data_IF_084728189521
#
_entry.id   IF_084728189521
#
_cell.length_a   1.000
_cell.length_b   1.000
_cell.length_c   1.000
_cell.angle_alpha   90.00
_cell.angle_beta   90.00
_cell.angle_gamma   90.00
#
_symmetry.space_group_name_H-M   'P 1'
#
loop_
_entity.id
_entity.type
_entity.pdbx_description
1 polymer ?
#
# COMPACT_ATOMS: atom_id res chain seq x y z
N UNK A 1 20.28 23.74 8.32
CA UNK A 1 20.33 23.54 7.13
C UNK A 1 20.38 21.86 6.07
N UNK A 2 19.03 21.62 5.63
CA UNK A 2 19.73 19.83 5.44
C UNK A 2 20.63 20.30 4.08
N UNK A 3 21.72 19.14 4.22
CA UNK A 3 22.96 19.41 3.47
C UNK A 3 22.51 19.15 1.80
N UNK A 4 23.15 19.51 0.87
CA UNK A 4 23.00 19.14 -0.76
C UNK A 4 22.74 17.70 -0.90
N UNK A 5 23.71 16.67 0.15
CA UNK A 5 23.30 14.95 0.43
C UNK A 5 21.96 14.79 0.25
N UNK A 6 21.30 15.49 1.60
CA UNK A 6 19.83 15.41 2.17
C UNK A 6 18.85 15.51 0.80
N UNK A 7 19.13 16.35 0.34
CA UNK A 7 18.25 16.80 -0.64
C UNK A 7 18.53 16.28 -1.95
N UNK A 8 19.24 16.05 -2.58
CA UNK A 8 19.36 14.90 -3.69
C UNK A 8 19.38 13.30 -3.17
N UNK A 9 19.45 12.73 -1.84
CA UNK A 9 19.23 11.33 -1.23
C UNK A 9 17.61 11.14 -1.32
N UNK A 10 16.61 12.40 -0.81
CA UNK A 10 15.25 12.38 -1.26
C UNK A 10 15.01 12.20 -2.40
N UNK A 11 15.64 13.74 -3.06
CA UNK A 11 14.87 13.48 -4.80
C UNK A 11 15.16 12.40 -5.25
N UNK A 12 16.27 11.28 -5.59
CA UNK A 12 16.46 10.26 -5.96
C UNK A 12 15.70 9.44 -5.21
N UNK A 13 15.25 9.15 -3.99
CA UNK A 13 13.91 8.19 -3.13
C UNK A 13 12.91 8.44 -4.39
N UNK A 14 11.99 9.38 -4.44
CA UNK A 14 11.21 9.98 -5.09
C UNK A 14 11.25 9.32 -6.46
N UNK A 15 12.41 9.72 -7.32
CA UNK A 15 12.26 9.41 -8.85
C UNK A 15 12.22 7.73 -9.15
N UNK A 16 13.14 7.24 -7.71
CA UNK A 16 13.17 5.58 -7.60
C UNK A 16 12.01 5.13 -7.01
N UNK A 17 10.90 5.79 -6.50
CA UNK A 17 9.79 5.19 -6.08
C UNK A 17 8.84 5.27 -7.56
N UNK A 18 9.04 6.22 -7.83
CA UNK A 18 7.76 6.85 -9.26
C UNK A 18 8.58 5.83 -10.35
N UNK A 19 9.47 6.07 -10.62
CA UNK A 19 10.12 5.02 -11.50
C UNK A 19 9.88 3.20 -11.37
N UNK A 20 9.84 2.96 -9.90
CA UNK A 20 9.73 1.24 -9.56
C UNK A 20 7.74 1.25 -9.71
N UNK A 21 7.38 2.27 -9.60
CA UNK A 21 5.95 2.37 -9.71
C UNK A 21 4.89 2.36 -11.35
N UNK A 22 6.03 2.86 -11.94
CA UNK A 22 5.63 3.08 -13.39
C UNK A 22 5.70 1.82 -13.80
N UNK A 23 6.71 0.89 -13.81
CA UNK A 23 7.06 -0.16 -13.74
C UNK A 23 5.75 -1.35 -13.25
N UNK A 24 6.09 -1.54 -12.43
CA UNK A 24 4.22 -1.82 -11.48
C UNK A 24 2.95 -1.70 -12.30
N UNK A 25 3.02 -0.52 -13.02
CA UNK A 25 1.98 -0.28 -13.27
C UNK A 25 1.73 -0.79 -14.72
N UNK A 26 2.87 -0.68 -15.69
CA UNK A 26 2.85 -1.25 -17.16
C UNK A 26 2.49 -2.74 -16.93
N UNK A 27 3.47 -3.26 -16.15
CA UNK A 27 3.10 -5.12 -15.73
C UNK A 27 1.91 -5.26 -15.64
N UNK A 28 1.27 -4.66 -14.67
CA UNK A 28 -0.09 -5.15 -14.41
C UNK A 28 -1.23 -4.62 -15.74
N UNK A 29 -1.17 -3.68 -16.11
CA UNK A 29 -1.75 -3.01 -17.65
C UNK A 29 -1.70 -4.19 -18.78
N UNK A 30 -0.42 -4.76 -18.83
CA UNK A 30 -0.15 -5.66 -20.01
C UNK A 30 -0.74 -7.18 -19.78
N UNK A 31 -0.64 -7.52 -18.12
CA UNK A 31 -0.58 -8.62 -17.34
C UNK A 31 -2.43 -8.75 -17.67
N UNK A 32 -3.22 -7.98 -17.21
CA UNK A 32 -5.07 -7.99 -16.87
C UNK A 32 -5.34 -7.47 -18.85
N UNK A 33 -4.45 -7.17 -19.36
CA UNK A 33 -5.05 -7.59 -21.13
C UNK A 33 -5.59 -8.99 -21.51
N UNK A 34 -4.25 -9.49 -20.82
CA UNK A 34 -4.14 -10.67 -21.65
C UNK A 34 -4.48 -11.96 -20.46
N UNK A 35 -4.21 -12.03 -19.28
CA UNK A 35 -4.85 -13.26 -18.24
C UNK A 35 -6.51 -12.45 -17.97
N UNK A 36 -7.23 -13.77 -17.57
CA UNK A 36 -8.14 -13.32 -17.13
C UNK A 36 -8.22 -13.15 -15.51
N UNK A 37 -9.65 -12.34 -14.98
CA UNK A 37 -9.77 -12.35 -13.66
C UNK A 37 -9.38 -13.38 -12.78
N UNK A 38 -10.14 -14.31 -13.07
CA UNK A 38 -9.83 -15.94 -12.33
C UNK A 38 -8.27 -16.49 -11.69
N UNK A 39 -7.15 -15.80 -13.32
CA UNK A 39 -5.97 -15.64 -12.84
C UNK A 39 -5.45 -14.49 -11.94
N UNK A 40 -5.97 -13.77 -11.90
CA UNK A 40 -5.61 -12.76 -10.83
C UNK A 40 -5.82 -12.77 -9.28
N UNK A 41 -7.34 -13.47 -9.59
CA UNK A 41 -8.23 -14.06 -7.91
C UNK A 41 -7.51 -15.07 -7.50
N UNK A 42 -6.92 -16.10 -8.48
CA UNK A 42 -6.09 -17.51 -7.75
C UNK A 42 -4.71 -16.86 -7.73
N UNK A 43 -3.61 -16.27 -8.21
CA UNK A 43 -2.67 -15.19 -7.75
C UNK A 43 -2.88 -14.26 -6.10
N UNK A 44 -3.89 -13.40 -6.62
CA UNK A 44 -4.09 -13.10 -5.02
C UNK A 44 -4.46 -14.10 -3.64
N UNK A 45 -4.81 -15.15 -4.14
CA UNK A 45 -4.91 -15.79 -2.73
C UNK A 45 -3.74 -16.62 -2.32
N UNK A 46 -3.29 -17.02 -3.44
CA UNK A 46 -1.84 -17.42 -3.64
C UNK A 46 -1.19 -16.61 -2.37
N UNK A 47 -0.78 -15.55 -2.83
CA UNK A 47 0.14 -14.46 -2.32
C UNK A 47 -0.54 -13.83 -0.81
N UNK A 48 -1.89 -13.65 -0.52
CA UNK A 48 -1.93 -13.67 0.67
C UNK A 48 -1.91 -14.42 1.42
N UNK A 49 -1.84 -16.00 1.01
CA UNK A 49 -1.29 -16.85 2.54
C UNK A 49 0.15 -16.79 2.70
N UNK A 50 1.45 -15.92 1.70
CA UNK A 50 2.46 -15.70 1.68
C UNK A 50 2.53 -14.60 2.66
N UNK A 51 1.80 -13.12 2.09
CA UNK A 51 1.78 -12.00 3.27
C UNK A 51 1.26 -12.21 4.51
N UNK A 52 0.57 -13.06 5.10
CA UNK A 52 0.25 -13.59 6.07
C UNK A 52 1.13 -13.74 7.11
N UNK A 53 1.66 -15.28 6.12
CA UNK A 53 2.87 -15.53 7.00
C UNK A 53 3.96 -15.06 7.02
N UNK A 54 4.04 -14.25 6.21
CA UNK A 54 5.35 -12.90 5.91
C UNK A 54 5.66 -11.88 7.24
N UNK A 55 4.18 -11.57 7.10
CA UNK A 55 3.86 -10.80 8.26
C UNK A 55 4.04 -11.35 10.14
N UNK A 56 3.31 -12.39 9.98
CA UNK A 56 3.27 -13.17 11.37
C UNK A 56 4.88 -13.37 11.84
N UNK A 57 5.72 -13.69 10.79
CA UNK A 57 7.13 -14.07 11.05
C UNK A 57 7.59 -13.48 10.90
N UNK A 58 7.23 -11.69 10.54
CA UNK A 58 8.26 -10.41 10.55
C UNK A 58 9.68 -10.04 11.50
N UNK A 59 10.92 -10.85 11.48
CA UNK A 59 11.73 -9.82 12.11
C UNK A 59 12.53 -8.67 11.41
N UNK A 60 12.50 -7.57 12.41
CA UNK A 60 12.56 -6.17 11.57
C UNK A 60 14.31 -6.19 11.90
N UNK A 61 15.23 -7.34 11.07
CA UNK A 61 16.69 -7.52 11.38
C UNK A 61 17.80 -5.85 10.55
N UNK A 62 17.02 -5.86 9.42
CA UNK A 62 17.37 -4.22 9.16
C UNK A 62 17.64 -3.26 9.88
N UNK A 63 16.24 -3.44 10.37
CA UNK A 63 15.83 -1.66 11.40
C UNK A 63 16.57 -1.93 12.56
N UNK A 64 17.02 -3.11 13.20
CA UNK A 64 17.67 -3.26 14.16
C UNK A 64 19.22 -3.02 14.11
N UNK A 65 19.93 -3.39 12.78
CA UNK A 65 21.21 -2.46 12.24
C UNK A 65 21.49 -1.21 12.27
N UNK A 66 20.27 -0.71 11.56
CA UNK A 66 20.24 0.68 11.06
C UNK A 66 20.50 1.29 12.40
N UNK A 67 19.89 0.84 13.75
CA UNK A 67 19.93 1.70 15.04
C UNK A 67 21.44 1.83 15.48
N UNK A 68 21.86 0.82 14.94
CA UNK A 68 23.25 0.42 16.35
C UNK A 68 24.10 1.43 15.84
N UNK A 69 25.16 1.82 16.63
CA UNK A 69 26.04 2.32 16.21
C UNK A 69 27.25 2.51 15.27
N UNK A 70 27.79 1.18 15.69
CA UNK A 70 28.69 0.48 15.01
C UNK A 70 28.33 -1.31 14.64
N UNK A 71 28.71 -1.45 13.59
CA UNK A 71 28.15 -2.70 12.79
C UNK A 71 29.54 -3.41 12.67
N UNK A 72 29.76 -4.67 13.06
CA UNK A 72 30.78 -5.14 13.11
C UNK A 72 30.23 -6.25 11.82
N UNK A 73 31.17 -7.10 11.45
CA UNK A 73 31.21 -8.26 10.72
C UNK A 73 30.21 -9.33 11.54
N UNK A 74 30.41 -9.53 12.87
CA UNK A 74 29.60 -10.45 13.63
C UNK A 74 27.86 -9.96 13.87
N UNK A 75 27.60 -8.70 13.74
CA UNK A 75 25.93 -8.46 13.46
C UNK A 75 25.30 -8.74 12.50
N UNK A 76 26.56 -8.76 11.18
CA UNK A 76 26.25 -8.89 9.88
C UNK A 76 25.77 -10.63 9.67
N UNK A 77 26.85 -11.41 10.38
CA UNK A 77 26.20 -12.79 10.29
C UNK A 77 25.18 -13.08 11.09
N UNK A 78 25.05 -12.58 12.14
CA UNK A 78 24.20 -12.85 12.94
C UNK A 78 22.86 -12.58 12.32
N UNK A 79 22.67 -11.25 11.99
CA UNK A 79 21.27 -11.32 11.11
C UNK A 79 20.97 -11.67 10.13
N UNK A 80 22.00 -12.02 9.26
CA UNK A 80 22.21 -12.82 8.01
C UNK A 80 21.44 -14.71 8.21
N UNK A 81 22.37 -15.30 9.20
CA UNK A 81 21.80 -16.12 9.99
C UNK A 81 20.61 -16.31 10.71
N UNK A 82 19.81 -15.07 11.08
CA UNK A 82 18.45 -14.86 11.64
C UNK A 82 17.98 -14.88 10.53
N UNK A 83 18.07 -14.05 8.94
CA UNK A 83 17.15 -14.00 7.78
C UNK A 83 16.83 -15.36 7.47
N UNK A 84 17.91 -16.13 7.71
CA UNK A 84 18.00 -17.23 6.94
C UNK A 84 16.88 -18.26 7.53
N UNK A 85 16.92 -18.34 8.78
CA UNK A 85 16.27 -19.15 9.75
C UNK A 85 14.82 -18.71 9.62
N UNK A 86 14.67 -17.93 9.46
CA UNK A 86 13.28 -17.16 9.02
C UNK A 86 12.56 -17.55 7.90
N UNK A 87 13.72 -17.28 6.76
CA UNK A 87 13.13 -17.32 5.14
C UNK A 87 12.43 -19.04 5.41
N UNK A 88 13.41 -19.90 5.88
CA UNK A 88 13.49 -21.25 5.76
C UNK A 88 12.31 -22.00 6.29
N UNK A 89 11.85 -21.29 7.62
CA UNK A 89 10.53 -21.72 8.80
C UNK A 89 9.25 -21.07 8.06
N UNK A 90 9.51 -19.91 7.21
CA UNK A 90 8.50 -19.00 6.56
C UNK A 90 8.21 -19.69 5.45
N UNK A 91 9.15 -20.20 4.86
CA UNK A 91 9.17 -21.67 3.79
C UNK A 91 8.45 -22.63 3.70
N UNK A 92 8.80 -22.92 5.03
CA UNK A 92 8.21 -24.67 5.77
C UNK A 92 6.82 -24.34 6.32
N UNK A 93 6.50 -23.50 6.70
CA UNK A 93 4.93 -22.86 7.15
C UNK A 93 4.02 -23.15 5.97
N UNK A 94 4.63 -22.18 5.13
CA UNK A 94 4.17 -21.88 3.44
C UNK A 94 4.06 -23.08 2.76
N UNK A 95 4.53 -24.00 2.99
CA UNK A 95 4.65 -25.40 1.44
C UNK A 95 3.85 -26.46 3.13
N UNK A 96 4.25 -26.34 3.90
CA UNK A 96 2.97 -26.95 5.19
C UNK A 96 1.38 -26.99 4.67
N UNK A 97 1.54 -25.37 4.73
CA UNK A 97 0.34 -25.18 4.93
C UNK A 97 -0.63 -24.77 3.02
N UNK A 98 -0.04 -25.08 1.81
CA UNK A 98 0.00 -25.40 0.69
C UNK A 98 -1.36 -25.98 0.11
N UNK A 99 -0.94 -27.06 0.82
CA UNK A 99 -1.96 -28.81 0.43
C UNK A 99 -3.36 -28.47 1.64
N UNK A 100 -3.63 -28.31 2.64
CA UNK A 100 -4.94 -27.54 3.37
C UNK A 100 -5.19 -26.41 2.80
N UNK A 101 -4.62 -25.44 2.34
CA UNK A 101 -5.10 -24.37 1.37
C UNK A 101 -6.04 -24.60 0.22
N UNK A 102 -5.36 -25.41 -0.51
CA UNK A 102 -5.62 -25.60 -1.66
C UNK A 102 -7.24 -26.61 -1.54
N UNK A 103 -7.18 -27.44 -0.42
CA UNK A 103 -8.24 -27.89 -0.02
C UNK A 103 -9.52 -26.89 0.46
N UNK A 104 -9.40 -26.42 1.21
CA UNK A 104 -10.08 -25.10 1.87
C UNK A 104 -11.00 -24.20 0.90
N UNK A 105 -9.86 -23.49 0.09
CA UNK A 105 -10.26 -22.47 -1.35
C UNK A 105 -10.73 -23.62 -2.34
N UNK A 106 -10.67 -25.33 -2.48
CA UNK A 106 -11.48 -26.18 -3.71
C UNK A 106 -10.63 -25.53 -5.28
N UNK A 107 -9.86 -25.55 -4.85
CA UNK A 107 -8.77 -25.26 -6.21
C UNK A 107 -7.60 -25.79 -5.87
N UNK A 108 -7.31 -26.89 -6.71
CA UNK A 108 -5.73 -27.77 -6.76
C UNK A 108 -4.73 -26.81 -7.56
N UNK A 109 -4.83 -26.38 -8.05
CA UNK A 109 -3.63 -25.36 -8.72
C UNK A 109 -2.70 -24.25 -7.66
N UNK A 110 -3.36 -24.11 -6.05
CA UNK A 110 -3.14 -23.30 -5.85
C UNK A 110 -1.86 -24.19 -4.92
N UNK A 111 -1.80 -25.38 -4.92
CA UNK A 111 -0.54 -26.05 -4.15
C UNK A 111 0.52 -26.12 -4.72
N UNK A 112 0.55 -25.95 -6.06
CA UNK A 112 1.86 -25.85 -6.97
C UNK A 112 2.01 -24.78 -7.05
N UNK A 113 1.12 -23.55 -6.97
CA UNK A 113 1.08 -21.99 -6.96
C UNK A 113 2.34 -21.47 -5.64
N UNK A 114 1.68 -22.01 -4.58
CA UNK A 114 1.86 -21.69 -3.59
C UNK A 114 3.39 -22.50 -3.10
N UNK A 115 3.85 -23.41 -3.90
CA UNK A 115 5.04 -23.99 -2.98
C UNK A 115 6.23 -23.04 -4.07
N UNK A 116 5.65 -22.69 -5.25
CA UNK A 116 6.70 -21.86 -6.21
C UNK A 116 6.84 -20.20 -5.76
N UNK A 117 5.99 -19.58 -5.10
CA UNK A 117 5.92 -18.56 -4.33
C UNK A 117 6.52 -18.55 -3.42
N UNK A 118 6.77 -19.69 -2.52
CA UNK A 118 7.26 -20.04 -0.92
C UNK A 118 9.19 -20.01 -1.42
N UNK A 119 9.45 -19.84 -2.49
CA UNK A 119 11.02 -19.55 -3.25
C UNK A 119 11.04 -18.15 -2.88
N UNK A 120 10.13 -17.04 -2.86
CA UNK A 120 10.45 -15.58 -2.57
C UNK A 120 10.71 -15.08 -1.00
N UNK A 121 10.21 -16.04 -0.13
CA UNK A 121 10.65 -15.51 1.53
C UNK A 121 11.94 -16.05 1.33
N UNK A 122 12.41 -17.35 0.97
CA UNK A 122 14.00 -17.69 0.94
C UNK A 122 15.09 -16.12 -0.03
N UNK A 123 14.61 -16.34 -1.31
CA UNK A 123 15.19 -15.32 -1.41
C UNK A 123 15.54 -14.09 -1.11
N UNK A 124 14.01 -13.09 -0.62
CA UNK A 124 14.58 -12.40 0.49
C UNK A 124 15.21 -12.36 1.65
N UNK A 125 15.52 -13.58 1.80
CA UNK A 125 16.24 -13.76 3.46
C UNK A 125 17.32 -13.85 3.13
N UNK A 126 18.08 -13.91 2.03
CA UNK A 126 19.55 -13.99 0.84
C UNK A 126 19.99 -12.71 1.00
N UNK A 127 18.96 -11.49 1.13
CA UNK A 127 19.44 -10.11 1.22
C UNK A 127 20.64 -9.78 1.93
N UNK A 128 21.83 -9.05 0.91
CA UNK A 128 22.98 -9.07 1.58
C UNK A 128 23.10 -7.59 2.86
N UNK A 129 22.84 -8.38 4.12
CA UNK A 129 23.04 -7.28 5.55
C UNK A 129 23.96 -6.31 5.62
N UNK A 130 25.11 -6.32 4.45
CA UNK A 130 25.92 -5.39 4.09
C UNK A 130 25.42 -4.00 3.21
N UNK A 131 24.52 -4.24 2.89
CA UNK A 131 23.69 -2.88 2.53
C UNK A 131 23.54 -1.59 3.53
N UNK A 132 23.42 -2.04 4.74
CA UNK A 132 22.81 -1.27 5.88
C UNK A 132 23.80 0.02 5.90
N UNK A 133 25.00 -0.31 5.30
CA UNK A 133 26.52 0.67 5.34
C UNK A 133 25.93 1.64 4.62
N UNK A 134 25.28 1.46 3.74
CA UNK A 134 24.87 2.43 2.55
C UNK A 134 23.70 2.85 3.07
N UNK A 135 22.55 2.68 3.86
CA UNK A 135 21.32 2.92 4.62
C UNK A 135 21.76 4.04 5.80
N UNK A 136 22.77 4.05 6.46
CA UNK A 136 23.45 4.61 7.32
C UNK A 136 24.22 5.71 6.99
N UNK A 137 24.71 5.32 5.96
CA UNK A 137 25.48 6.87 4.90
C UNK A 137 24.24 8.02 4.20
N UNK A 138 22.88 7.59 4.51
CA UNK A 138 21.96 7.91 3.45
C UNK A 138 21.91 7.66 2.22
N UNK A 139 22.56 7.17 1.68
CA UNK A 139 22.80 6.69 0.40
C UNK A 139 21.73 5.54 -0.42
N UNK A 140 20.73 5.73 -0.84
CA UNK A 140 19.69 5.09 -1.00
C UNK A 140 19.31 4.51 -2.41
N UNK A 141 20.49 4.78 -3.04
CA UNK A 141 21.17 4.51 -4.56
C UNK A 141 20.96 3.35 -4.55
N UNK A 142 21.97 2.89 -3.98
CA UNK A 142 22.26 1.41 -4.03
C UNK A 142 20.94 0.36 -3.72
N UNK A 143 20.28 0.58 -2.79
CA UNK A 143 19.06 -0.05 -2.70
C UNK A 143 17.99 -0.04 -4.01
N UNK A 144 17.72 0.86 -4.28
CA UNK A 144 16.98 1.26 -5.06
C UNK A 144 17.72 0.82 -6.71
N UNK A 145 18.57 1.12 -6.88
CA UNK A 145 19.14 0.11 -7.71
C UNK A 145 18.50 -1.30 -7.73
N UNK A 146 18.97 -2.03 -6.37
CA UNK A 146 19.11 -3.53 -6.70
C UNK A 146 17.10 -3.76 -6.91
N UNK A 147 16.44 -2.55 -6.15
CA UNK A 147 15.09 -3.30 -6.26
C UNK A 147 14.50 -2.64 -8.54
N UNK A 148 14.95 -1.74 -9.05
CA UNK A 148 14.38 -1.07 -10.01
C UNK A 148 15.08 -2.42 -10.59
N UNK A 149 16.60 -2.83 -10.73
CA UNK A 149 16.35 -4.30 -11.60
C UNK A 149 16.09 -5.30 -11.20
N UNK A 150 16.06 -5.70 -10.26
CA UNK A 150 14.81 -6.97 -9.75
C UNK A 150 13.18 -6.63 -10.18
N UNK A 151 12.59 -5.17 -10.20
CA UNK A 151 11.97 -5.29 -11.12
C UNK A 151 11.17 -5.18 -12.47
N UNK A 152 12.46 -4.81 -13.05
CA UNK A 152 12.78 -4.98 -14.59
C UNK A 152 12.71 -6.09 -15.37
N UNK A 153 13.33 -7.35 -14.33
CA UNK A 153 13.12 -8.45 -14.80
C UNK A 153 12.11 -9.25 -14.15
N UNK A 154 11.66 -9.27 -13.38
CA UNK A 154 9.95 -9.58 -12.31
C UNK A 154 9.48 -9.04 -14.27
N UNK A 155 8.56 -7.76 -14.62
CA UNK A 155 7.97 -7.41 -15.77
C UNK A 155 8.78 -8.25 -17.09
N UNK A 156 9.90 -7.82 -17.48
CA UNK A 156 10.57 -9.09 -18.35
C UNK A 156 10.08 -10.04 -18.66
N UNK A 157 10.15 -11.16 -17.12
CA UNK A 157 9.30 -12.66 -16.90
C UNK A 157 7.83 -12.57 -17.12
N UNK A 158 7.24 -11.46 -16.34
CA UNK A 158 5.56 -11.65 -16.87
C UNK A 158 5.45 -11.28 -18.01
N UNK A 159 6.41 -10.69 -18.75
CA UNK A 159 5.21 -10.04 -19.97
C UNK A 159 5.71 -11.36 -21.24
N UNK A 160 6.73 -11.83 -20.82
CA UNK A 160 7.61 -13.37 -21.74
C UNK A 160 6.75 -14.06 -21.54
N UNK A 161 6.30 -14.43 -20.34
CA UNK A 161 5.81 -15.55 -20.22
C UNK A 161 4.46 -15.59 -20.39
N UNK A 162 3.58 -14.32 -20.19
CA UNK A 162 2.09 -14.48 -20.81
C UNK A 162 1.97 -14.88 -21.75
N UNK A 163 2.84 -13.67 -22.88
CA UNK A 163 3.11 -14.01 -24.62
C UNK A 163 3.16 -15.71 -24.75
N UNK A 164 3.56 -16.16 -23.90
CA UNK A 164 4.39 -17.92 -24.05
C UNK A 164 2.95 -18.71 -23.68
N UNK A 165 1.56 -18.03 -23.14
CA UNK A 165 0.47 -18.49 -22.47
C UNK A 165 0.65 -19.88 -21.07
N UNK A 166 1.88 -18.81 -20.66
CA UNK A 166 2.12 -19.07 -18.98
C UNK A 166 0.46 -19.06 -18.23
N UNK A 167 -0.36 -18.20 -18.56
CA UNK A 167 -1.56 -17.63 -17.94
C UNK A 167 -1.20 -16.91 -16.40
N UNK A 168 -2.08 -17.79 -15.45
CA UNK A 168 -1.26 -16.78 -13.94
C UNK A 168 0.16 -17.60 -13.52
N UNK A 169 0.51 -18.32 -14.15
CA UNK A 169 1.97 -18.36 -13.75
C UNK A 169 3.11 -17.70 -13.91
N UNK A 170 2.83 -16.48 -14.75
CA UNK A 170 3.74 -15.18 -15.26
C UNK A 170 3.22 -14.62 -14.52
N UNK A 171 2.18 -14.27 -13.44
CA UNK A 171 2.61 -13.39 -11.86
C UNK A 171 3.98 -14.41 -10.89
N UNK A 172 3.30 -15.44 -11.25
CA UNK A 172 3.94 -16.55 -9.59
C UNK A 172 5.41 -16.10 -9.93
N UNK A 173 6.45 -16.41 -11.57
CA UNK A 173 7.18 -16.54 -11.80
C UNK A 173 8.05 -15.14 -11.80
N UNK A 174 7.23 -13.98 -12.02
CA UNK A 174 7.63 -12.55 -12.09
C UNK A 174 8.36 -12.14 -10.67
N UNK A 175 7.14 -12.68 -9.65
CA UNK A 175 7.42 -12.38 -8.11
C UNK A 175 8.84 -13.26 -7.70
N UNK A 176 9.07 -14.42 -8.27
CA UNK A 176 9.94 -15.39 -7.78
C UNK A 176 11.30 -14.73 -8.61
N UNK A 177 11.26 -14.12 -9.53
CA UNK A 177 12.38 -13.59 -10.09
C UNK A 177 12.92 -12.66 -9.74
N UNK A 178 12.11 -11.27 -9.84
CA UNK A 178 12.07 -10.37 -9.35
C UNK A 178 12.97 -9.85 -8.09
N UNK A 179 12.26 -11.13 -7.22
CA UNK A 179 12.94 -11.33 -5.72
C UNK A 179 14.36 -11.91 -5.63
N UNK A 180 14.41 -12.71 -6.38
CA UNK A 180 16.14 -13.74 -6.53
C UNK A 180 17.01 -12.58 -7.11
N UNK A 181 16.61 -11.95 -8.31
CA UNK A 181 17.35 -10.76 -8.98
C UNK A 181 17.94 -9.56 -7.83
N UNK A 182 16.23 -8.80 -7.50
CA UNK A 182 16.85 -7.95 -6.20
C UNK A 182 18.11 -8.71 -5.51
N UNK A 183 17.97 -9.62 -4.73
CA UNK A 183 18.85 -10.10 -4.19
C UNK A 183 20.45 -10.31 -4.43
N UNK A 184 20.39 -10.76 -5.35
CA UNK A 184 21.55 -11.40 -6.36
C UNK A 184 22.27 -9.95 -6.69
N UNK A 185 21.34 -8.73 -6.63
CA UNK A 185 22.12 -7.50 -7.25
C UNK A 185 22.62 -7.18 -5.95
N UNK A 186 21.73 -7.24 -4.82
CA UNK A 186 22.83 -6.76 -3.37
C UNK A 186 24.28 -7.12 -3.33
N UNK A 187 24.61 -8.35 -3.74
CA UNK A 187 25.65 -8.18 -3.62
C UNK A 187 26.89 -8.64 -4.51
N UNK A 188 26.68 -8.05 -5.39
CA UNK A 188 27.18 -6.94 -6.47
C UNK A 188 27.37 -5.72 -5.79
N UNK A 189 26.22 -4.67 -5.40
CA UNK A 189 26.32 -3.84 -4.94
C UNK A 189 27.44 -3.53 -3.35
N UNK A 190 26.86 -4.43 -2.89
CA UNK A 190 27.25 -4.40 -1.47
C UNK A 190 28.10 -6.12 -1.12
N UNK A 191 29.31 -6.35 -1.46
CA UNK A 191 29.88 -7.66 -1.28
C UNK A 191 29.79 -7.79 -0.05
N UNK A 192 29.23 -9.37 0.15
CA UNK A 192 29.62 -9.77 1.62
C UNK A 192 29.62 -11.60 1.47
N UNK A 193 30.22 -11.78 2.56
CA UNK A 193 31.12 -13.21 2.49
C UNK A 193 30.00 -13.65 3.75
N UNK A 194 28.89 -14.51 3.47
CA UNK A 194 27.76 -15.37 4.26
C UNK A 194 28.64 -15.82 5.43
N UNK A 195 28.50 -16.00 6.65
CA UNK A 195 29.08 -16.33 7.68
C UNK A 195 27.86 -16.45 8.27
N UNK A 196 27.80 -18.04 9.19
CA UNK A 196 26.95 -18.66 10.32
C UNK A 196 26.95 -17.95 11.50
N UNK A 197 26.60 -17.06 12.17
CA UNK A 197 26.77 -16.92 13.34
C UNK A 197 25.62 -16.50 14.11
N UNK A 198 25.17 -16.68 15.54
CA UNK A 198 24.46 -16.50 16.42
C UNK A 198 24.98 -16.10 17.75
N UNK A 199 26.11 -15.48 17.81
CA UNK A 199 26.99 -14.21 18.94
C UNK A 199 26.35 -13.13 19.04
N UNK A 200 25.90 -12.49 18.76
CA UNK A 200 24.89 -11.10 18.76
C UNK A 200 23.44 -11.69 18.91
N UNK A 201 22.99 -12.52 19.01
CA UNK A 201 21.17 -12.56 19.21
C UNK A 201 20.68 -12.00 20.40
N UNK A 202 21.23 -12.01 21.11
CA UNK A 202 20.84 -10.59 22.62
C UNK A 202 20.50 -9.61 22.33
N UNK A 203 21.17 -9.01 21.18
CA UNK A 203 21.27 -7.68 20.60
C UNK A 203 20.34 -7.41 19.75
N UNK A 204 19.77 -7.96 19.07
CA UNK A 204 18.36 -8.31 18.23
C UNK A 204 17.28 -8.77 18.97
N UNK A 205 17.26 -9.40 19.85
CA UNK A 205 15.70 -10.00 20.81
C UNK A 205 15.41 -8.86 21.49
N UNK A 206 15.70 -7.71 22.10
CA UNK A 206 15.18 -6.65 22.93
C UNK A 206 14.24 -6.26 22.12
N UNK A 207 14.68 -5.89 20.85
CA UNK A 207 13.79 -5.41 19.82
C UNK A 207 12.63 -6.17 19.37
N UNK A 208 12.38 -7.36 19.59
CA UNK A 208 11.32 -8.20 18.40
C UNK A 208 10.43 -8.40 19.22
N UNK A 209 9.74 -8.04 20.11
CA UNK A 209 8.94 -8.22 21.17
C UNK A 209 7.22 -7.66 20.67
N UNK A 210 7.21 -6.04 20.86
CA UNK A 210 6.33 -5.45 20.71
C UNK A 210 5.70 -4.56 19.45
N UNK A 211 7.07 -4.92 18.36
CA UNK A 211 6.20 -4.68 17.32
C UNK A 211 5.99 -5.82 16.51
N UNK A 212 6.21 -7.05 16.49
CA UNK A 212 5.34 -7.90 15.93
C UNK A 212 3.89 -8.45 16.22
N UNK A 213 3.56 -7.97 17.35
CA UNK A 213 2.00 -7.90 17.80
C UNK A 213 1.17 -7.10 17.06
N UNK A 214 1.93 -5.44 16.77
CA UNK A 214 0.75 -4.69 15.93
C UNK A 214 0.81 -4.91 14.62
N UNK A 215 2.40 -5.57 13.95
CA UNK A 215 2.00 -5.87 12.75
C UNK A 215 1.03 -7.06 12.49
N UNK A 216 1.22 -8.15 13.02
CA UNK A 216 0.33 -8.97 13.44
C UNK A 216 -1.16 -8.73 12.81
N UNK A 217 -1.52 -8.27 13.52
CA UNK A 217 -2.86 -7.80 13.53
C UNK A 217 -3.81 -6.56 12.41
N UNK A 218 -2.71 -5.39 12.09
CA UNK A 218 -2.70 -4.88 10.45
C UNK A 218 -2.67 -5.97 9.37
N UNK A 219 -1.67 -6.87 8.92
CA UNK A 219 -1.49 -7.79 8.18
C UNK A 219 -2.73 -8.54 8.07
N UNK A 220 -3.13 -9.06 9.74
CA UNK A 220 -4.53 -9.71 8.89
C UNK A 220 -5.91 -9.02 8.91
N UNK A 221 -5.62 -7.68 9.30
CA UNK A 221 -6.78 -6.60 8.83
C UNK A 221 -6.99 -6.31 7.05
N UNK A 222 -5.68 -6.27 6.54
CA UNK A 222 -5.64 -6.22 5.03
C UNK A 222 -5.61 -6.87 4.43
N UNK A 223 -5.37 -8.43 4.87
CA UNK A 223 -5.69 -10.12 4.25
C UNK A 223 -6.92 -10.38 4.48
N UNK A 224 -7.37 -9.92 5.38
CA UNK A 224 -8.88 -10.54 6.05
C UNK A 224 -10.01 -10.67 5.05
N UNK A 225 -10.50 -9.67 4.01
CA UNK A 225 -11.13 -9.58 2.70
C UNK A 225 -10.77 -10.58 1.69
N UNK A 226 -9.77 -10.52 1.34
CA UNK A 226 -9.16 -11.67 0.38
C UNK A 226 -9.17 -13.18 0.94
N UNK A 227 -9.00 -13.64 1.82
CA UNK A 227 -8.95 -14.89 2.53
C UNK A 227 -10.76 -14.81 2.59
N UNK A 228 -11.52 -14.29 3.17
CA UNK A 228 -13.32 -14.50 3.20
C UNK A 228 -13.61 -14.61 1.73
N UNK A 229 -13.42 -13.55 1.18
CA UNK A 229 -13.95 -13.62 -0.02
C UNK A 229 -13.38 -15.06 -1.23
N UNK A 230 -12.32 -15.10 -0.67
CA UNK A 230 -11.64 -16.20 -1.69
C UNK A 230 -12.56 -17.70 -1.12
N UNK A 231 -12.83 -18.22 -0.28
CA UNK A 231 -13.68 -18.63 0.39
C UNK A 231 -15.28 -18.97 -0.38
N UNK A 232 -15.71 -17.71 -0.10
CA UNK A 232 -16.80 -17.55 -0.32
C UNK A 232 -17.38 -17.33 -2.15
N UNK A 233 -16.46 -16.86 -2.55
CA UNK A 233 -17.17 -15.95 -3.75
C UNK A 233 -15.96 -16.85 -5.27
N UNK A 234 -16.51 -16.67 -6.69
CA UNK A 234 -15.79 -17.22 -7.66
C UNK A 234 -14.17 -16.66 -7.38
N UNK A 235 -13.12 -17.13 -8.23
CA UNK A 235 -12.08 -16.80 -8.67
C UNK A 235 -11.89 -15.66 -9.72
N UNK A 236 -12.75 -15.78 -10.20
CA UNK A 236 -13.11 -14.34 -11.11
C UNK A 236 -13.15 -12.74 -10.47
N UNK A 237 -14.54 -13.13 -9.59
CA UNK A 237 -15.32 -12.28 -8.85
C UNK A 237 -14.22 -11.62 -7.91
N UNK A 238 -13.04 -12.65 -7.06
CA UNK A 238 -11.96 -12.03 -6.04
C UNK A 238 -10.99 -11.49 -6.87
N UNK A 239 -10.64 -11.69 -8.18
CA UNK A 239 -9.89 -11.22 -9.23
C UNK A 239 -10.36 -9.86 -9.28
N UNK A 240 -11.23 -9.67 -9.67
CA UNK A 240 -12.17 -8.16 -10.05
C UNK A 240 -12.30 -7.37 -8.78
N UNK A 241 -12.45 -7.60 -7.64
CA UNK A 241 -12.71 -7.59 -6.39
C UNK A 241 -11.13 -6.61 -6.14
N UNK A 242 -10.03 -7.61 -5.96
CA UNK A 242 -8.46 -7.32 -5.79
C UNK A 242 -8.32 -6.13 -6.86
N UNK A 243 -8.32 -6.50 -7.95
CA UNK A 243 -7.88 -4.79 -8.85
C UNK A 243 -8.21 -3.72 -8.51
N UNK A 244 -9.89 -4.16 -8.47
CA UNK A 244 -10.35 -2.98 -8.11
C UNK A 244 -9.90 -2.20 -6.32
N UNK A 245 -9.70 -2.89 -5.48
CA UNK A 245 -9.15 -2.19 -4.57
C UNK A 245 -7.65 -2.13 -4.41
N UNK A 246 -6.48 -2.44 -5.24
CA UNK A 246 -5.37 -2.40 -5.39
C UNK A 246 -5.17 -0.81 -6.42
N UNK A 247 -6.06 -0.86 -7.38
CA UNK A 247 -6.55 0.17 -7.86
C UNK A 247 -7.14 1.60 -6.87
N UNK A 248 -8.36 1.18 -6.47
CA UNK A 248 -8.33 2.46 -5.45
C UNK A 248 -7.37 3.26 -4.25
N UNK A 249 -6.50 2.40 -3.90
CA UNK A 249 -5.58 2.24 -2.72
C UNK A 249 -4.43 3.03 -3.49
N UNK A 250 -4.11 2.78 -4.84
CA UNK A 250 -2.84 3.49 -5.62
C UNK A 250 -2.71 4.47 -5.18
N UNK A 251 -3.40 5.95 -5.43
CA UNK A 251 -3.25 7.30 -5.29
C UNK A 251 -2.87 7.90 -3.93
N UNK A 252 -3.52 7.21 -2.31
CA UNK A 252 -3.21 7.26 -1.41
C UNK A 252 -1.74 6.51 -1.05
N UNK A 253 -1.14 5.33 -1.51
CA UNK A 253 0.08 4.78 -1.24
C UNK A 253 0.98 5.89 -2.19
N UNK A 254 1.01 6.15 -2.91
CA UNK A 254 1.92 7.07 -3.61
C UNK A 254 1.87 8.25 -3.68
N UNK A 255 0.91 8.96 -3.16
CA UNK A 255 0.92 10.45 -2.93
C UNK A 255 1.02 10.63 -1.51
N UNK A 256 0.36 10.32 -0.37
CA UNK A 256 0.46 10.43 0.87
C UNK A 256 1.22 9.93 1.60
N UNK A 257 1.46 8.58 1.69
CA UNK A 257 2.64 8.00 2.10
C UNK A 257 3.81 8.40 2.43
N UNK A 258 4.73 8.76 1.04
CA UNK A 258 5.64 9.23 1.40
C UNK A 258 5.77 10.85 1.95
N UNK A 259 4.50 12.00 2.02
CA UNK A 259 4.29 13.11 2.39
C UNK A 259 4.62 12.81 4.38
N UNK A 260 3.83 11.87 4.95
CA UNK A 260 3.71 11.54 5.88
C UNK A 260 5.00 11.40 6.84
N UNK A 261 6.16 10.92 6.44
CA UNK A 261 7.04 10.41 6.94
C UNK A 261 8.10 12.05 7.31
N UNK A 262 7.69 13.35 6.31
CA UNK A 262 8.50 14.46 6.73
C UNK A 262 7.65 14.85 8.19
N UNK A 263 5.66 14.92 7.87
CA UNK A 263 5.01 15.33 8.76
C UNK A 263 5.17 14.57 10.38
N UNK A 264 5.32 13.34 10.10
CA UNK A 264 5.89 12.75 11.33
C UNK A 264 6.86 12.97 12.48
N UNK A 265 8.41 13.45 11.55
CA UNK A 265 9.39 14.51 11.94
C UNK A 265 9.14 15.76 12.42
N UNK A 266 8.65 16.04 11.62
CA UNK A 266 7.56 17.49 12.07
C UNK A 266 7.13 17.44 13.84
N UNK A 267 5.80 16.41 13.38
CA UNK A 267 5.28 16.44 14.78
C UNK A 267 6.04 15.81 16.43
N UNK A 268 7.09 15.26 15.79
CA UNK A 268 8.18 14.22 16.63
C UNK A 268 8.80 16.05 17.83
N UNK A 269 9.02 16.88 16.72
CA UNK A 269 10.34 18.32 16.75
C UNK A 269 9.36 19.08 17.83
N UNK A 270 7.61 19.11 17.71
CA UNK A 270 6.61 19.80 18.53
C UNK A 270 6.06 19.15 19.57
N UNK A 271 6.32 17.78 19.85
CA UNK A 271 5.01 16.93 20.58
C UNK A 271 5.04 17.54 22.50
N UNK A 272 5.58 18.35 22.37
CA UNK A 272 6.16 18.97 23.95
C UNK A 272 4.73 20.29 23.75
N UNK A 273 4.53 21.00 22.62
CA UNK A 273 3.78 22.17 22.23
C UNK A 273 2.63 21.61 21.96
N UNK A 274 1.18 21.59 23.16
CA UNK A 274 0.22 21.05 22.42
C UNK A 274 -0.49 21.61 21.32
N UNK A 275 -0.04 23.05 21.70
CA UNK A 275 -1.22 24.25 20.72
C UNK A 275 -0.63 23.95 19.08
N UNK A 276 0.93 23.96 18.96
CA UNK A 276 1.81 24.06 17.69
C UNK A 276 1.28 22.64 17.23
N UNK A 277 1.28 21.41 17.85
CA UNK A 277 1.04 20.17 17.44
C UNK A 277 -0.42 20.09 17.09
N UNK A 278 -1.60 20.69 17.40
CA UNK A 278 -2.67 20.62 17.31
C UNK A 278 -2.64 21.24 15.63
N UNK A 279 -2.24 22.79 15.68
CA UNK A 279 -2.27 23.64 14.37
C UNK A 279 -1.89 22.34 13.74
N UNK A 280 -0.59 21.85 13.44
CA UNK A 280 0.18 21.31 12.84
C UNK A 280 -0.44 20.08 12.03
N UNK A 281 -1.42 19.19 13.15
CA UNK A 281 -2.28 18.34 12.59
C UNK A 281 -3.17 18.49 11.57
N UNK A 282 -3.66 19.49 11.99
CA UNK A 282 -4.63 20.24 11.45
C UNK A 282 -4.60 20.59 10.07
N UNK A 283 -3.12 21.21 9.63
CA UNK A 283 -2.88 21.62 8.44
C UNK A 283 -2.38 20.48 7.75
N UNK A 284 -1.92 19.12 8.30
CA UNK A 284 -1.52 17.78 8.23
C UNK A 284 -2.85 16.72 7.52
N UNK A 285 -4.26 17.04 8.30
CA UNK A 285 -5.38 16.59 7.54
C UNK A 285 -5.81 17.15 6.70
N UNK A 286 -6.21 18.53 6.76
CA UNK A 286 -6.45 19.66 5.09
C UNK A 286 -5.65 18.77 4.34
N UNK A 287 -4.36 18.68 3.86
CA UNK A 287 -3.24 18.27 3.08
C UNK A 287 -3.51 17.49 2.47
N UNK A 288 -3.76 16.43 3.24
CA UNK A 288 -3.86 14.69 2.84
C UNK A 288 -5.28 14.69 2.13
N UNK A 289 -6.50 15.50 2.73
CA UNK A 289 -7.91 15.45 2.05
C UNK A 289 -8.15 16.11 0.73
N UNK A 290 -7.09 17.32 0.58
CA UNK A 290 -6.74 18.09 -0.03
C UNK A 290 -5.86 17.64 -1.69
N UNK A 291 -5.41 16.33 -1.53
CA UNK A 291 -4.87 15.31 -2.10
C UNK A 291 -5.78 14.09 -2.46
N UNK A 292 -6.43 13.23 -1.08
CA UNK A 292 -6.93 12.19 -1.72
C UNK A 292 -8.32 12.38 -1.82
N UNK A 293 -9.36 13.67 -1.49
CA UNK A 293 -10.91 13.71 -2.15
C UNK A 293 -10.86 13.74 -3.45
N UNK A 294 -10.31 14.78 -4.33
CA UNK A 294 -10.75 14.83 -5.72
C UNK A 294 -10.13 13.84 -6.28
N UNK A 295 -9.10 12.99 -5.96
CA UNK A 295 -8.09 11.66 -6.59
C UNK A 295 -9.32 10.56 -6.64
N UNK A 296 -10.06 10.65 -5.44
CA UNK A 296 -10.48 9.03 -4.96
C UNK A 296 -12.18 9.39 -5.86
N UNK A 297 -12.31 10.88 -5.27
CA UNK A 297 -13.73 10.87 -5.95
C UNK A 297 -13.68 11.09 -7.82
N UNK A 298 -12.01 12.02 -8.44
CA UNK A 298 -12.37 11.47 -9.63
C UNK A 298 -12.68 10.06 -10.14
N UNK A 299 -11.35 9.18 -9.78
CA UNK A 299 -11.44 7.76 -9.63
C UNK A 299 -12.85 7.20 -9.55
N UNK A 300 -13.70 7.24 -8.84
CA UNK A 300 -15.24 6.47 -8.59
C UNK A 300 -16.01 7.12 -9.99
N UNK A 301 -15.83 8.51 -10.34
CA UNK A 301 -16.66 9.12 -11.36
C UNK A 301 -15.98 8.21 -12.67
N UNK A 302 -14.96 7.80 -13.09
CA UNK A 302 -14.20 7.60 -14.57
C UNK A 302 -14.05 6.37 -13.83
N UNK A 303 -14.44 5.88 -13.04
CA UNK A 303 -14.13 4.49 -12.70
C UNK A 303 -13.84 3.09 -13.89
N UNK A 304 -15.49 3.30 -14.77
CA UNK A 304 -15.62 2.52 -16.17
C UNK A 304 -14.52 2.71 -17.41
N UNK A 305 -14.46 4.25 -17.48
CA UNK A 305 -13.21 4.85 -18.41
C UNK A 305 -12.08 4.13 -17.71
N UNK A 306 -11.64 4.38 -16.56
CA UNK A 306 -10.09 3.85 -15.85
C UNK A 306 -9.97 2.21 -16.18
N UNK A 307 -10.86 1.42 -15.55
CA UNK A 307 -11.16 0.17 -15.86
C UNK A 307 -11.04 -0.45 -17.68
N UNK A 308 -11.58 0.36 -18.69
CA UNK A 308 -11.67 0.45 -20.08
C UNK A 308 -10.22 0.53 -20.56
N UNK A 309 -9.51 1.87 -19.88
CA UNK A 309 -8.37 2.17 -20.66
C UNK A 309 -7.10 1.56 -20.26
N UNK A 310 -7.33 0.89 -19.13
CA UNK A 310 -6.04 0.55 -18.22
C UNK A 310 -6.58 -1.52 -18.78
N UNK A 311 -7.31 -1.99 -18.29
CA UNK A 311 -7.66 -3.27 -18.09
C UNK A 311 -8.23 -3.86 -19.81
N UNK A 312 -8.18 -2.89 -20.09
CA UNK A 312 -9.05 -3.51 -21.75
C UNK A 312 -10.35 -4.28 -21.49
N UNK A 313 -11.44 -3.61 -20.87
CA UNK A 313 -12.98 -3.89 -21.06
C UNK A 313 -13.16 -4.90 -20.67
N UNK A 314 -14.53 -5.25 -21.55
CA UNK A 314 -15.24 -6.23 -21.32
C UNK A 314 -15.55 -7.17 -19.66
N UNK A 315 -13.76 -8.21 -20.01
CA UNK A 315 -13.82 -9.03 -18.74
C UNK A 315 -13.44 -8.54 -17.46
N UNK A 316 -13.38 -7.40 -17.56
CA UNK A 316 -13.47 -6.22 -16.24
C UNK A 316 -14.27 -5.68 -15.71
N UNK A 317 -15.68 -5.77 -16.29
CA UNK A 317 -16.93 -4.94 -16.04
C UNK A 317 -17.17 -4.62 -14.15
N UNK A 318 -17.28 -5.73 -14.06
CA UNK A 318 -17.82 -5.44 -12.39
C UNK A 318 -16.60 -5.15 -11.95
N UNK A 319 -15.30 -5.10 -11.93
CA UNK A 319 -14.07 -4.38 -11.37
C UNK A 319 -14.32 -2.83 -11.44
N UNK A 320 -15.08 -2.11 -12.16
CA UNK A 320 -15.58 -0.76 -12.65
C UNK A 320 -16.58 -0.53 -11.59
N UNK A 321 -17.17 -1.22 -11.25
CA UNK A 321 -19.04 -0.69 -10.12
C UNK A 321 -17.71 -0.96 -8.57
N UNK A 322 -16.82 -2.12 -8.29
CA UNK A 322 -16.02 -2.21 -7.58
C UNK A 322 -15.46 -0.63 -7.25
N UNK A 323 -14.60 -0.54 -8.42
CA UNK A 323 -13.66 0.33 -7.56
C UNK A 323 -14.55 2.03 -7.49
N UNK A 324 -15.34 1.66 -8.59
CA UNK A 324 -16.62 3.04 -8.09
C UNK A 324 -16.28 3.30 -6.45
N UNK A 325 -16.81 2.50 -6.00
CA UNK A 325 -17.72 2.39 -4.15
C UNK A 325 -16.16 2.47 -3.76
N UNK A 326 -15.45 1.72 -3.64
CA UNK A 326 -14.16 1.36 -2.90
C UNK A 326 -13.07 2.39 -3.28
N UNK A 327 -12.95 3.17 -4.36
CA UNK A 327 -12.65 4.60 -4.75
C UNK A 327 -13.15 5.74 -3.36
N UNK A 328 -14.30 5.89 -3.24
CA UNK A 328 -15.28 6.20 -2.63
C UNK A 328 -14.89 6.00 -0.91
N UNK A 329 -14.52 4.61 -0.43
CA UNK A 329 -14.10 4.29 0.80
C UNK A 329 -13.05 4.76 1.02
N UNK A 330 -11.98 5.17 0.16
CA UNK A 330 -10.71 4.96 0.28
C UNK A 330 -10.63 6.35 0.82
N UNK A 331 -11.47 7.44 0.60
CA UNK A 331 -11.27 9.03 0.78
C UNK A 331 -11.41 9.06 2.52
N UNK A 332 -12.10 8.53 3.40
CA UNK A 332 -12.50 7.78 4.62
C UNK A 332 -10.65 7.18 5.38
N UNK A 333 -10.95 6.36 4.71
CA UNK A 333 -9.12 5.53 4.86
C UNK A 333 -8.05 6.60 5.22
N UNK A 334 -7.98 7.82 4.09
CA UNK A 334 -6.58 8.57 3.82
C UNK A 334 -6.72 9.36 5.43
N UNK A 335 -7.97 9.88 5.77
CA UNK A 335 -7.68 10.88 7.09
C UNK A 335 -6.94 10.00 7.96
N UNK A 336 -7.05 8.12 8.00
CA UNK A 336 -6.31 7.93 9.57
C UNK A 336 -4.60 8.08 9.02
N UNK A 337 -4.23 8.77 7.85
CA UNK A 337 -2.99 8.64 7.77
C UNK A 337 -2.39 9.77 8.61
N UNK A 338 -2.54 11.04 8.63
CA UNK A 338 -1.98 12.08 9.80
C UNK A 338 -1.81 11.49 11.29
N UNK A 339 -3.05 10.83 11.87
CA UNK A 339 -3.44 10.09 12.90
C UNK A 339 -2.34 9.34 13.46
N UNK A 340 -2.32 8.41 11.94
CA UNK A 340 -1.04 7.47 12.46
C UNK A 340 0.33 8.03 12.77
N UNK A 341 1.01 8.80 11.77
CA UNK A 341 2.34 9.68 12.12
C UNK A 341 2.08 10.02 12.99
N UNK A 342 0.54 11.04 13.79
CA UNK A 342 1.12 11.61 15.22
C UNK A 342 0.81 10.33 16.14
N UNK A 343 0.15 9.89 16.41
CA UNK A 343 0.60 8.74 17.09
C UNK A 343 1.75 8.14 17.55
N UNK A 344 2.42 7.45 16.14
CA UNK A 344 3.90 7.78 16.47
C UNK A 344 4.78 8.33 17.22
N UNK A 345 4.55 10.16 16.79
CA UNK A 345 5.51 11.09 16.92
C UNK A 345 5.27 11.47 18.72
N UNK A 346 4.33 11.11 19.04
CA UNK A 346 3.90 11.36 20.84
C UNK A 346 4.03 10.02 21.42
N UNK A 347 4.86 9.21 20.96
CA UNK A 347 5.18 7.87 21.16
C UNK A 347 4.26 7.14 22.13
N UNK A 348 3.19 7.13 21.39
CA UNK A 348 1.61 5.86 21.60
C UNK A 348 1.95 5.10 20.49
N UNK A 349 2.30 3.81 20.33
CA UNK A 349 2.23 2.72 19.23
C UNK A 349 0.74 2.14 19.98
N UNK A 350 0.61 1.93 21.32
CA UNK A 350 -0.81 1.31 21.25
C UNK A 350 -1.97 1.96 20.97
N UNK A 351 -1.83 3.05 20.39
CA UNK A 351 -3.08 3.88 19.93
C UNK A 351 -3.39 3.32 18.63
N UNK A 352 -2.25 2.74 17.85
CA UNK A 352 -1.89 2.31 16.66
C UNK A 352 -2.86 0.83 16.55
N UNK A 353 -2.59 0.12 17.82
CA UNK A 353 -2.74 -1.14 17.78
C UNK A 353 -4.24 -1.11 18.04
N UNK A 354 -4.78 -0.26 18.82
CA UNK A 354 -6.33 -0.20 19.23
C UNK A 354 -6.92 -0.05 17.67
N UNK A 355 -6.82 1.13 17.13
CA UNK A 355 -7.14 1.43 15.90
C UNK A 355 -7.65 0.52 14.88
N UNK A 356 -6.05 -0.23 15.18
CA UNK A 356 -6.45 -1.76 14.21
C UNK A 356 -6.94 -2.67 14.17
N UNK A 357 -7.11 -3.24 15.55
CA UNK A 357 -7.96 -3.85 16.68
C UNK A 357 -9.40 -3.48 16.25
N UNK A 358 -9.66 -2.38 16.28
CA UNK A 358 -11.18 -1.69 15.82
C UNK A 358 -11.76 -2.23 14.80
N UNK A 359 -10.51 -1.76 13.23
CA UNK A 359 -11.10 -1.76 12.17
C UNK A 359 -11.22 -3.56 11.81
N UNK A 360 -10.18 -3.71 12.32
CA UNK A 360 -10.39 -5.91 12.24
C UNK A 360 -11.80 -6.12 12.86
N UNK A 361 -12.53 -6.00 14.09
CA UNK A 361 -13.67 -6.18 14.56
C UNK A 361 -14.38 -5.52 13.75
N UNK A 362 -14.65 -4.25 12.92
CA UNK A 362 -15.70 -4.12 12.28
C UNK A 362 -15.47 -4.84 10.76
N UNK A 363 -14.43 -4.97 10.17
CA UNK A 363 -14.10 -5.70 9.14
C UNK A 363 -15.11 -7.39 9.24
N UNK A 364 -14.08 -8.11 9.98
CA UNK A 364 -15.17 -8.96 10.44
C UNK A 364 -16.82 -9.19 10.69
N UNK A 365 -17.02 -8.49 10.88
CA UNK A 365 -18.31 -8.08 11.48
C UNK A 365 -19.20 -8.24 10.00
N UNK A 366 -18.83 -6.67 9.59
CA UNK A 366 -19.51 -5.89 8.67
C UNK A 366 -19.50 -6.47 6.92
N UNK A 367 -18.02 -7.01 7.20
CA UNK A 367 -18.32 -7.92 5.41
C UNK A 367 -18.43 -9.51 5.33
N UNK A 368 -18.51 -9.79 6.75
CA UNK A 368 -19.16 -11.47 6.71
C UNK A 368 -20.53 -11.25 6.37
N UNK A 369 -21.42 -9.81 7.25
CA UNK A 369 -22.50 -10.05 7.14
C UNK A 369 -22.88 -9.25 5.82
N UNK A 370 -22.43 -8.63 5.39
CA UNK A 370 -22.40 -7.83 3.94
C UNK A 370 -22.71 -8.87 2.53
N UNK A 371 -21.56 -9.87 2.81
CA UNK A 371 -21.14 -11.14 2.19
C UNK A 371 -22.36 -11.64 2.20
N UNK A 372 -22.92 -12.55 3.45
CA UNK A 372 -24.25 -13.17 3.75
C UNK A 372 -25.42 -12.60 3.19
N UNK A 373 -25.94 -11.00 3.10
CA UNK A 373 -27.21 -11.01 2.21
C UNK A 373 -26.73 -10.22 0.85
N UNK A 374 -25.94 -9.75 0.58
CA UNK A 374 -25.71 -9.51 -1.03
C UNK A 374 -24.37 -9.36 -1.62
N UNK A 375 -23.99 -10.99 -1.17
CA UNK A 375 -22.84 -11.47 -1.75
C UNK A 375 -21.50 -10.30 -2.14
N UNK A 376 -20.88 -10.31 -2.49
CA UNK A 376 -19.43 -9.59 -3.22
C UNK A 376 -19.90 -8.11 -3.16
N UNK A 377 -21.14 -7.59 -3.49
CA UNK A 377 -21.33 -6.24 -3.27
C UNK A 377 -21.65 -5.32 -2.12
N UNK A 378 -22.00 -6.13 -1.55
CA UNK A 378 -22.48 -6.10 0.16
C UNK A 378 -21.00 -6.50 0.66
N UNK A 379 -20.07 -6.77 0.59
CA UNK A 379 -18.92 -7.04 0.95
C UNK A 379 -18.13 -6.03 0.50
N UNK A 380 -18.15 -4.94 -0.58
CA UNK A 380 -18.28 -3.33 -1.02
C UNK A 380 -18.83 -3.11 0.07
N UNK A 381 -20.27 -2.66 -0.42
CA UNK A 381 -20.40 -1.96 0.74
C UNK A 381 -20.17 -1.78 2.29
N UNK A 382 -20.28 -3.01 2.84
CA UNK A 382 -19.28 -3.00 3.84
C UNK A 382 -17.88 -2.54 4.41
N UNK A 383 -16.93 -2.72 3.40
CA UNK A 383 -16.12 -1.91 3.19
C UNK A 383 -16.08 -0.59 3.24
N UNK A 384 -16.87 0.59 3.11
CA UNK A 384 -17.12 1.45 2.62
C UNK A 384 -17.85 1.73 3.87
N UNK A 385 -18.62 0.84 4.34
CA UNK A 385 -19.35 1.34 6.00
C UNK A 385 -18.18 1.33 7.09
N UNK A 386 -17.30 0.25 6.88
CA UNK A 386 -15.84 0.12 7.85
C UNK A 386 -15.02 1.72 7.95
N UNK A 387 -14.81 2.09 6.69
CA UNK A 387 -13.93 3.05 5.99
C UNK A 387 -14.74 4.31 7.08
N UNK A 388 -15.95 4.70 7.05
CA UNK A 388 -17.11 5.41 7.29
C UNK A 388 -16.74 5.92 9.37
N UNK A 389 -16.86 4.07 9.58
CA UNK A 389 -16.79 4.26 11.10
C UNK A 389 -15.80 4.55 11.84
N UNK A 390 -14.38 3.68 10.59
CA UNK A 390 -13.04 4.45 11.13
C UNK A 390 -12.53 5.60 10.92
N UNK A 391 -13.52 6.23 10.75
CA UNK A 391 -13.34 8.00 10.40
C UNK A 391 -14.15 8.76 11.48
N UNK A 392 -14.92 7.94 11.59
CA UNK A 392 -15.32 9.00 13.09
C UNK A 392 -14.55 8.21 14.34
N UNK A 393 -14.04 7.13 14.14
CA UNK A 393 -13.28 6.90 15.68
C UNK A 393 -11.88 7.26 15.34
N UNK A 394 -11.53 7.82 14.34
CA UNK A 394 -10.52 8.83 14.13
C UNK A 394 -10.30 10.23 14.65
N UNK A 395 -11.53 10.64 14.41
CA UNK A 395 -11.55 12.05 14.92
C UNK A 395 -12.51 11.79 16.53
N UNK A 396 -12.34 10.92 17.64
CA UNK A 396 -13.01 10.45 18.37
C UNK A 396 -11.24 10.38 18.86
N UNK A 397 -10.18 10.02 18.68
CA UNK A 397 -9.21 9.60 19.04
C UNK A 397 -8.20 10.77 18.89
N UNK A 398 -8.05 11.58 17.97
CA UNK A 398 -7.67 12.74 18.10
C UNK A 398 -7.82 13.52 18.77
N UNK A 399 -9.34 14.20 18.86
CA UNK A 399 -10.16 14.88 19.90
C UNK A 399 -9.73 14.02 21.71
N UNK A 400 -9.16 13.21 22.06
CA UNK A 400 -8.51 12.35 23.11
C UNK A 400 -6.96 12.92 23.54
N UNK A 401 -6.19 12.49 21.82
CA UNK A 401 -4.65 12.40 22.08
C UNK A 401 -4.31 14.16 22.18
N UNK A 402 -5.51 15.41 21.65
CA UNK A 402 -4.62 16.08 21.11
C UNK A 402 -5.96 17.20 21.51
N UNK A 403 -7.05 17.16 21.95
CA UNK A 403 -7.91 18.08 22.65
C UNK A 403 -8.52 18.93 21.74
N UNK A 404 -8.70 18.15 20.10
CA UNK A 404 -9.25 19.07 18.91
C UNK A 404 -10.76 18.88 18.64
N UNK A 405 -11.83 19.45 18.76
CA UNK A 405 -13.15 18.89 18.66
C UNK A 405 -13.26 18.33 17.52
N UNK A 406 -14.35 17.82 17.39
CA UNK A 406 -14.49 16.72 15.58
C UNK A 406 -14.95 18.26 14.68
N UNK A 407 -15.97 19.29 15.12
CA UNK A 407 -17.06 19.85 14.36
C UNK A 407 -15.23 20.72 14.03
N UNK A 408 -14.25 21.28 14.80
CA UNK A 408 -12.79 21.80 14.37
C UNK A 408 -12.57 21.57 12.85
N UNK A 409 -12.12 19.74 13.66
CA UNK A 409 -11.79 18.94 12.61
C UNK A 409 -12.45 18.75 11.41
N UNK A 410 -13.84 18.08 11.00
CA UNK A 410 -14.92 18.37 10.16
C UNK A 410 -14.57 19.80 9.48
N UNK A 411 -15.12 20.97 10.21
CA UNK A 411 -15.05 22.61 9.74
C UNK A 411 -13.99 22.84 9.25
N UNK A 412 -12.46 21.87 9.37
CA UNK A 412 -11.57 22.59 8.85
C UNK A 412 -11.16 22.07 7.12
N UNK A 413 -12.22 21.08 6.84
CA UNK A 413 -12.15 20.19 5.24
C UNK A 413 -13.42 20.86 4.43
N UNK A 414 -14.34 21.50 4.97
CA UNK A 414 -15.39 21.89 4.48
C UNK A 414 -15.39 22.70 2.88
N UNK A 415 -14.56 23.44 2.94
CA UNK A 415 -13.36 24.22 1.52
C UNK A 415 -13.48 22.50 0.10
N UNK A 416 -12.88 21.83 0.74
CA UNK A 416 -12.25 20.65 0.20
C UNK A 416 -13.53 20.16 -0.17
N UNK A 417 -14.67 19.67 0.78
CA UNK A 417 -15.53 19.15 0.37
C UNK A 417 -16.47 20.02 -0.83
N UNK A 418 -16.73 21.13 -0.48
CA UNK A 418 -17.20 22.05 -1.62
C UNK A 418 -16.83 22.25 -2.83
N UNK A 419 -15.44 22.42 -2.72
CA UNK A 419 -14.44 22.06 -4.00
C UNK A 419 -14.95 21.14 -4.83
N UNK A 420 -14.73 19.77 -4.20
CA UNK A 420 -15.03 18.39 -4.58
C UNK A 420 -16.45 18.05 -5.39
N UNK A 421 -17.50 18.84 -4.45
CA UNK A 421 -18.97 18.92 -4.80
C UNK A 421 -18.83 19.65 -6.61
N UNK A 422 -18.68 20.69 -6.26
CA UNK A 422 -18.37 21.45 -7.63
C UNK A 422 -17.96 20.71 -8.56
N UNK A 423 -16.47 20.24 -8.49
CA UNK A 423 -15.96 19.13 -9.20
C UNK A 423 -16.95 17.95 -10.35
N UNK A 424 -17.07 17.30 -9.02
CA UNK A 424 -18.25 16.26 -9.16
C UNK A 424 -19.30 16.05 -10.55
N UNK A 425 -20.07 17.48 -9.83
CA UNK A 425 -20.72 18.11 -10.17
C UNK A 425 -20.52 18.28 -12.28
N UNK A 426 -19.59 19.28 -12.50
CA UNK A 426 -19.37 19.72 -13.55
C UNK A 426 -18.46 18.51 -14.46
N UNK A 427 -17.80 17.56 -13.64
CA UNK A 427 -17.55 15.85 -13.99
C UNK A 427 -18.62 15.29 -14.66
N UNK A 428 -19.42 15.39 -13.89
CA UNK A 428 -20.63 13.99 -14.55
C UNK A 428 -21.50 14.77 -15.82
N UNK A 429 -21.47 15.98 -15.63
CA UNK A 429 -22.34 17.12 -16.59
C UNK A 429 -21.47 16.78 -17.95
N UNK A 430 -19.84 16.98 -17.68
CA UNK A 430 -18.76 16.58 -18.92
C UNK A 430 -19.14 14.92 -19.40
N UNK A 431 -19.25 14.40 -18.57
CA UNK A 431 -19.47 12.91 -19.34
C UNK A 431 -20.90 12.76 -19.67
N UNK A 432 -22.10 13.45 -19.39
CA UNK A 432 -23.02 13.01 -19.93
C UNK A 432 -23.26 13.69 -21.26
N UNK A 433 -22.19 14.84 -21.62
CA UNK A 433 -22.36 15.31 -23.09
C UNK A 433 -21.47 14.57 -23.77
N UNK A 434 -20.31 14.10 -23.23
CA UNK A 434 -19.51 13.31 -24.03
C UNK A 434 -20.23 11.73 -24.35
N UNK A 435 -21.18 11.61 -23.68
CA UNK A 435 -21.99 9.87 -23.80
C UNK A 435 -22.75 10.20 -25.12
N UNK A 436 -22.28 9.07 -26.01
CA UNK A 436 -22.83 9.12 -27.08
C UNK A 436 -21.45 9.49 -28.42
N UNK A 437 -20.52 10.12 -27.98
CA UNK A 437 -19.56 10.19 -28.81
C UNK A 437 -18.29 9.13 -28.77
N UNK A 438 -18.34 8.61 -30.00
CA UNK A 438 -17.22 7.22 -29.95
C UNK A 438 -15.89 7.87 -29.44
N UNK A 439 -15.59 8.35 -28.52
CA UNK A 439 -14.15 8.92 -27.91
C UNK A 439 -13.02 7.37 -27.71
N UNK A 440 -12.05 7.43 -27.73
CA UNK A 440 -10.93 6.55 -27.44
C UNK A 440 -11.08 6.69 -25.49
N UNK A 441 -11.57 5.89 -24.94
CA UNK A 441 -11.24 5.55 -23.34
C UNK A 441 -10.15 6.22 -23.26
N UNK A 442 -8.66 6.06 -23.43
CA UNK A 442 -7.72 6.98 -22.92
C UNK A 442 -7.61 7.95 -22.96
N UNK A 443 -8.30 8.84 -24.20
CA UNK A 443 -8.27 10.07 -24.36
C UNK A 443 -9.37 11.13 -23.63
N UNK A 444 -10.59 9.91 -23.84
CA UNK A 444 -12.02 10.49 -22.71
C UNK A 444 -11.50 10.74 -21.58
N UNK A 445 -10.57 9.69 -21.34
CA UNK A 445 -9.86 9.51 -19.19
C UNK A 445 -9.50 10.84 -19.02
N UNK A 446 -8.53 11.04 -19.70
CA UNK A 446 -7.14 11.99 -19.89
C UNK A 446 -8.06 13.32 -20.04
N UNK A 447 -8.85 13.70 -20.81
CA UNK A 447 -9.85 15.01 -20.87
C UNK A 447 -10.55 15.28 -19.24
N UNK A 448 -11.54 14.09 -19.58
CA UNK A 448 -12.06 14.25 -17.67
C UNK A 448 -11.58 14.42 -16.66
N UNK A 449 -10.09 13.76 -16.67
CA UNK A 449 -9.53 13.88 -15.72
C UNK A 449 -8.51 15.14 -15.66
N UNK A 450 -8.34 15.97 -16.67
CA UNK A 450 -7.28 17.21 -16.94
C UNK A 450 -8.84 18.21 -16.72
N UNK A 451 -9.66 18.45 -17.20
CA UNK A 451 -10.92 19.14 -16.60
C UNK A 451 -11.56 18.81 -15.33
N UNK A 452 -11.54 17.59 -14.85
CA UNK A 452 -11.83 17.82 -13.01
C UNK A 452 -10.66 18.14 -12.19
N UNK A 453 -9.01 18.17 -12.45
CA UNK A 453 -8.24 18.82 -11.88
C UNK A 453 -8.34 20.48 -12.04
N UNK A 454 -8.23 20.49 -13.39
CA UNK A 454 -9.14 22.36 -13.28
C UNK A 454 -9.98 22.64 -12.88
N UNK A 455 -10.79 22.73 -12.69
CA UNK A 455 -12.22 22.48 -11.82
C UNK A 455 -12.30 22.73 -10.91
N UNK A 456 -11.57 21.65 -9.80
CA UNK A 456 -10.71 21.88 -8.54
C UNK A 456 -10.07 22.82 -8.26
N UNK A 457 -8.96 22.86 -8.62
CA UNK A 457 -7.84 23.79 -7.98
C UNK A 457 -8.84 25.52 -8.62
N UNK A 458 -9.47 25.32 -9.78
CA UNK A 458 -10.07 26.98 -9.87
C UNK A 458 -11.07 26.80 -8.28
N UNK A 459 -12.14 25.89 -7.86
CA UNK A 459 -12.83 25.91 -6.95
C UNK A 459 -12.13 26.31 -6.10
N UNK A 460 -10.77 25.99 -5.50
CA UNK A 460 -9.81 26.09 -4.38
C UNK A 460 -9.52 27.56 -4.14
N UNK A 461 -9.24 27.81 -5.48
CA UNK A 461 -8.87 29.05 -5.34
C UNK A 461 -10.12 30.29 -5.17
N UNK A 462 -10.72 30.61 -5.85
CA UNK A 462 -12.53 31.16 -5.57
C UNK A 462 -12.59 30.91 -4.15
N UNK A 463 -12.43 30.14 -3.60
CA UNK A 463 -12.65 30.02 -2.36
C UNK A 463 -11.38 30.51 -0.83
N UNK A 464 -10.27 31.06 -1.43
CA UNK A 464 -9.41 31.47 -0.89
C UNK A 464 -8.40 30.60 -0.21
N UNK A 465 -8.22 29.54 -1.12
CA UNK A 465 -7.30 28.60 -0.28
C UNK A 465 -6.14 28.84 -0.93
N UNK A 466 -4.93 29.25 -0.30
CA UNK A 466 -3.67 29.51 -0.73
C UNK A 466 -2.28 28.33 -0.65
N UNK A 467 -2.79 27.61 -1.83
CA UNK A 467 -1.43 26.73 -1.76
C UNK A 467 0.03 26.69 -1.36
N UNK A 468 0.35 28.15 -1.64
CA UNK A 468 1.40 28.33 -0.96
C UNK A 468 1.59 28.84 0.38
N UNK A 469 0.73 28.76 1.10
CA UNK A 469 0.47 28.57 2.58
C UNK A 469 0.41 27.36 3.26
N UNK A 470 0.41 26.18 2.22
CA UNK A 470 0.77 24.74 2.86
C UNK A 470 2.27 24.70 2.68
N UNK A 471 2.72 25.12 2.02
CA UNK A 471 4.07 24.73 1.34
C UNK A 471 5.28 25.41 2.46
N UNK A 472 4.76 26.20 3.35
CA UNK A 472 6.03 26.63 4.63
C UNK A 472 6.14 25.70 5.45
N UNK A 473 7.47 24.81 5.49
CA UNK A 473 7.58 24.61 7.05
C UNK A 473 7.06 25.08 7.99
N UNK A 474 6.50 24.22 9.09
CA UNK A 474 6.16 24.83 10.61
C UNK A 474 7.54 25.32 10.88
N UNK A 475 7.61 26.51 11.20
CA UNK A 475 8.85 26.96 12.04
C UNK A 475 8.41 27.21 13.03
#
# INVERSE_FOLDING_TARGET
>A
MLSMKTILGASWLVSARLGGRAIDVVTVLVLARTLTPADFGLTALAMTLIAVADTVLEIPLMQALIRMKFVEKSHLDTAFTLGILRGLLLSFVVLAAAWPFSIIFHDSRLTALVAVLAIGPISRSLYSPSMVKFIQQMSFRQAFTAELIGKILASATAISLVYLGGGYWAIAASSVVGSLAATLITYLLAPYRPALSLSKVSEFSTFLGWFSSAQLVSALSWQFDRVLLGYFVTKSDLGQYTMATDLAVLPTQSLIGPAMTPVMAAFSRIKDDRERLRNAYLKASRFTMLLAVPVCVGMSLTSDLIVNALLGGSKWKEAAIYLQWLALATVFSAYYSPLYSLALAIDRPSVIFRLNAIELFFRILLISLGLYFYSLMGAVAARGAVSIIMFFVALATARKLIGISMAVEVGNLWKVGVSCSVMALLVLLLRHELAGRDLNAIIELGFTAAFGAAVYIGALFVLGVRLKAISKPVE
#
